data_IF_285230969858
#
_entry.id   IF_285230969858
#
_cell.length_a   1.000
_cell.length_b   1.000
_cell.length_c   1.000
_cell.angle_alpha   90.00
_cell.angle_beta   90.00
_cell.angle_gamma   90.00
#
_symmetry.space_group_name_H-M   'P 1'
#
loop_
_entity.id
_entity.type
_entity.pdbx_description
1 polymer ?
#
# COMPACT_ATOMS: atom_id res chain seq x y z
N UNK A 1 5.04 16.11 -40.50
CA UNK A 1 4.11 16.65 -39.23
C UNK A 1 3.09 15.08 -39.04
N UNK A 2 3.59 14.41 -37.59
CA UNK A 2 2.83 13.64 -37.39
C UNK A 2 2.66 14.24 -35.91
N UNK A 3 1.23 14.12 -35.71
CA UNK A 3 0.53 15.12 -34.29
C UNK A 3 1.02 14.44 -32.94
N UNK A 4 1.03 15.57 -32.36
CA UNK A 4 1.44 15.37 -30.58
C UNK A 4 0.15 14.15 -30.14
N UNK A 5 0.35 13.69 -29.03
CA UNK A 5 -0.74 13.16 -27.94
C UNK A 5 0.48 13.37 -26.86
N UNK A 6 -0.06 14.45 -27.03
CA UNK A 6 0.80 14.88 -24.77
C UNK A 6 -0.77 14.52 -24.19
N UNK A 7 -1.30 13.44 -23.35
CA UNK A 7 -1.88 13.04 -22.64
C UNK A 7 -1.12 13.55 -21.03
N UNK A 8 -1.75 15.12 -20.96
CA UNK A 8 -1.21 15.54 -19.68
C UNK A 8 -2.25 14.86 -18.36
N UNK A 9 -1.27 13.82 -18.04
CA UNK A 9 -1.43 12.72 -17.43
C UNK A 9 -1.21 13.91 -15.75
N UNK A 10 -2.33 14.78 -15.48
CA UNK A 10 -1.91 14.96 -14.43
C UNK A 10 -2.52 14.66 -13.17
N UNK A 11 -2.03 13.50 -11.95
CA UNK A 11 -1.68 12.61 -11.33
C UNK A 11 -3.00 13.11 -10.49
N UNK A 12 -4.25 12.02 -10.64
CA UNK A 12 -5.23 12.54 -9.67
C UNK A 12 -5.05 11.89 -8.64
N UNK A 13 -4.67 12.95 -6.75
CA UNK A 13 -4.25 12.35 -6.01
C UNK A 13 -5.64 11.20 -5.50
N UNK A 14 -6.60 12.18 -5.68
CA UNK A 14 -7.68 11.13 -5.59
C UNK A 14 -7.84 9.64 -5.80
N UNK A 15 -7.30 9.06 -6.95
CA UNK A 15 -6.68 7.81 -6.99
C UNK A 15 -5.51 7.32 -7.54
N UNK A 16 -4.62 8.07 -7.26
CA UNK A 16 -3.26 7.52 -7.07
C UNK A 16 -2.58 8.12 -5.93
N UNK A 17 -1.97 7.11 -5.03
CA UNK A 17 -1.66 7.60 -4.00
C UNK A 17 0.15 7.68 -3.77
N UNK A 18 0.88 6.19 -4.68
CA UNK A 18 1.89 6.81 -4.62
C UNK A 18 2.54 6.24 -6.15
N UNK A 19 3.30 7.02 -6.68
CA UNK A 19 3.57 6.97 -8.01
C UNK A 19 5.65 6.57 -7.95
N UNK A 20 5.72 5.83 -8.73
CA UNK A 20 7.32 5.81 -8.79
C UNK A 20 7.72 5.53 -7.41
N UNK A 21 7.36 5.06 -6.37
CA UNK A 21 8.25 4.79 -5.18
C UNK A 21 7.50 6.11 -4.24
N UNK A 22 6.49 6.90 -4.70
CA UNK A 22 7.07 8.05 -3.79
C UNK A 22 5.03 8.44 -3.84
N UNK A 23 4.93 8.80 -2.62
CA UNK A 23 3.66 9.33 -2.05
C UNK A 23 3.40 10.63 -3.33
N UNK A 24 2.02 10.88 -3.98
CA UNK A 24 2.05 11.62 -4.59
C UNK A 24 1.44 13.24 -4.00
N UNK A 25 1.47 14.22 -4.11
CA UNK A 25 1.23 15.76 -3.84
C UNK A 25 -0.32 15.20 -2.78
N UNK A 26 -0.36 16.00 -1.27
CA UNK A 26 -1.62 15.87 -0.35
C UNK A 26 -1.42 14.09 0.49
N UNK A 27 -0.75 13.05 -0.05
CA UNK A 27 -0.70 12.20 0.76
C UNK A 27 1.10 12.02 1.13
N UNK A 28 1.38 11.47 2.52
CA UNK A 28 2.68 11.16 3.07
C UNK A 28 3.17 9.29 3.59
N UNK A 29 3.96 9.34 3.40
CA UNK A 29 4.18 7.96 4.22
C UNK A 29 5.11 8.02 5.28
N UNK A 30 4.48 7.09 6.29
CA UNK A 30 4.84 6.74 8.04
C UNK A 30 5.02 5.40 7.70
N UNK A 31 6.09 4.88 8.74
CA UNK A 31 6.38 4.02 9.47
C UNK A 31 5.74 4.02 10.98
N UNK A 32 5.33 2.79 11.15
CA UNK A 32 4.97 2.81 12.63
C UNK A 32 5.68 1.53 13.43
N UNK A 33 5.72 1.46 14.56
CA UNK A 33 5.37 0.14 15.93
C UNK A 33 5.59 0.52 16.83
N UNK A 34 6.03 -0.19 17.99
CA UNK A 34 4.73 0.01 19.22
C UNK A 34 5.71 0.81 20.21
N UNK A 35 6.78 1.72 19.12
CA UNK A 35 7.42 2.59 20.11
C UNK A 35 7.16 4.39 19.04
N UNK A 36 6.89 4.17 18.08
CA UNK A 36 6.25 5.37 17.33
C UNK A 36 5.18 5.17 16.29
N UNK A 37 4.12 5.17 16.11
CA UNK A 37 3.26 4.55 14.79
C UNK A 37 3.04 5.49 13.77
N UNK A 38 3.81 6.76 13.92
CA UNK A 38 4.06 8.18 12.78
C UNK A 38 5.45 8.35 13.21
N UNK A 39 6.39 7.58 12.39
CA UNK A 39 7.66 7.77 11.89
C UNK A 39 7.71 8.46 10.52
N UNK A 40 7.98 9.47 9.91
CA UNK A 40 7.84 9.82 8.20
C UNK A 40 9.11 9.56 7.39
N UNK A 41 8.81 8.92 6.23
CA UNK A 41 9.72 8.66 5.19
C UNK A 41 9.94 9.65 4.22
N UNK A 42 11.21 9.95 4.32
CA UNK A 42 11.41 11.47 3.14
C UNK A 42 12.27 10.47 2.13
N UNK A 43 11.87 11.02 1.10
CA UNK A 43 12.84 10.45 -0.17
C UNK A 43 13.20 9.00 -0.30
N UNK A 44 12.00 8.36 0.44
CA UNK A 44 11.84 6.60 0.03
C UNK A 44 12.47 6.20 1.46
N UNK A 45 13.32 6.46 2.27
CA UNK A 45 13.68 6.27 3.76
C UNK A 45 13.64 6.49 4.80
N UNK A 46 13.99 5.88 5.28
CA UNK A 46 12.68 5.93 7.35
C UNK A 46 13.16 5.14 7.51
N UNK A 47 13.42 4.80 8.96
CA UNK A 47 13.67 3.36 9.89
C UNK A 47 12.57 3.80 11.33
N UNK A 48 11.21 2.37 11.87
CA UNK A 48 10.38 2.61 12.69
C UNK A 48 11.10 2.74 13.73
N UNK A 49 10.42 3.67 14.74
CA UNK A 49 11.39 4.35 16.04
C UNK A 49 12.06 2.49 16.88
N UNK A 50 11.14 1.64 16.82
CA UNK A 50 11.83 0.38 17.16
C UNK A 50 12.32 -0.48 16.47
N UNK A 51 12.78 0.16 15.09
CA UNK A 51 13.68 -0.78 13.88
C UNK A 51 13.04 -1.91 13.84
N UNK A 52 11.86 -2.06 13.79
CA UNK A 52 10.92 -2.95 13.26
C UNK A 52 11.30 -2.99 11.74
N UNK A 53 10.67 -2.07 11.01
CA UNK A 53 10.26 -1.64 9.76
C UNK A 53 11.16 -0.71 9.69
N UNK A 54 12.05 -0.90 8.12
CA UNK A 54 13.23 -0.09 7.15
C UNK A 54 12.61 -0.11 5.45
N UNK A 55 12.45 1.14 5.42
CA UNK A 55 12.58 1.97 4.03
C UNK A 55 13.41 2.33 3.30
N UNK A 56 13.42 1.73 2.28
CA UNK A 56 14.74 2.04 1.06
C UNK A 56 14.66 2.46 0.37
N UNK A 57 15.42 2.89 -1.02
CA UNK A 57 15.38 2.94 -2.63
C UNK A 57 16.10 1.66 -2.96
N UNK A 58 15.12 1.25 -4.32
CA UNK A 58 15.73 -0.08 -4.87
C UNK A 58 15.41 0.36 -6.60
N UNK A 59 16.55 0.19 -7.17
CA UNK A 59 16.03 0.43 -8.73
C UNK A 59 14.92 0.01 -9.00
N UNK A 60 14.15 0.54 -10.00
CA UNK A 60 13.12 -0.19 -11.02
C UNK A 60 13.56 -0.20 -12.57
N UNK A 61 14.23 0.91 -13.00
CA UNK A 61 14.90 0.69 -14.09
C UNK A 61 16.05 1.66 -13.98
N UNK A 62 16.23 2.71 -15.51
CA UNK A 62 17.25 3.04 -15.41
C UNK A 62 16.32 4.78 -14.68
N UNK A 63 15.10 5.14 -14.86
CA UNK A 63 14.66 6.57 -14.47
C UNK A 63 13.88 6.24 -13.36
N UNK A 64 13.40 5.44 -12.57
CA UNK A 64 13.13 5.12 -11.51
C UNK A 64 13.24 4.09 -10.45
N UNK A 65 12.92 4.61 -9.47
CA UNK A 65 12.94 3.47 -8.29
C UNK A 65 12.04 3.21 -7.54
N UNK A 66 11.58 2.11 -6.72
CA UNK A 66 10.46 1.85 -5.85
C UNK A 66 10.93 1.70 -4.58
N UNK A 67 10.31 2.37 -3.59
CA UNK A 67 10.46 1.46 -2.40
C UNK A 67 10.29 0.11 -1.47
N UNK A 68 11.11 0.34 -1.38
CA UNK A 68 11.93 -0.98 -0.80
C UNK A 68 11.60 -1.29 0.63
N UNK A 69 11.04 -2.10 1.42
CA UNK A 69 10.08 -2.33 3.09
C UNK A 69 10.48 -3.81 3.18
N UNK A 70 11.40 -3.60 4.53
CA UNK A 70 11.55 -4.65 5.43
C UNK A 70 11.44 -4.91 6.44
N UNK A 71 10.57 -6.24 7.10
CA UNK A 71 10.55 -5.80 8.48
C UNK A 71 11.12 -7.24 8.70
N UNK A 72 12.23 -6.47 9.91
CA UNK A 72 13.32 -7.62 10.68
C UNK A 72 12.06 -8.74 11.80
N UNK A 73 12.21 -9.99 11.39
CA UNK A 73 11.59 -10.99 12.20
C UNK A 73 12.69 -11.63 13.31
N UNK A 74 13.48 -10.99 13.86
CA UNK A 74 14.14 -10.45 15.29
C UNK A 74 13.28 -10.10 16.44
N UNK A 75 12.30 -8.65 15.80
CA UNK A 75 11.79 -8.02 16.28
C UNK A 75 9.83 -8.88 16.13
N UNK A 76 9.34 -8.56 17.11
CA UNK A 76 7.98 -9.75 17.65
C UNK A 76 7.04 -8.75 17.68
N UNK A 77 7.12 -7.23 17.83
CA UNK A 77 6.51 -6.77 17.87
C UNK A 77 6.05 -6.32 16.29
N UNK A 78 4.60 -5.40 16.57
CA UNK A 78 3.83 -5.30 15.48
C UNK A 78 4.73 -4.33 14.25
N UNK A 79 5.00 -4.04 13.21
CA UNK A 79 5.20 -3.03 12.64
C UNK A 79 4.47 -2.51 11.41
N UNK A 80 4.38 -1.51 10.35
CA UNK A 80 3.76 -0.75 9.34
C UNK A 80 3.98 -0.26 8.88
N UNK A 81 3.88 0.11 7.71
CA UNK A 81 3.76 1.43 6.52
C UNK A 81 2.56 2.06 6.26
N UNK A 82 2.09 3.22 6.16
CA UNK A 82 0.90 3.49 5.56
C UNK A 82 1.38 5.13 4.92
N UNK A 83 0.31 5.03 4.14
CA UNK A 83 0.08 6.10 3.35
C UNK A 83 -1.12 6.78 3.68
N UNK A 84 -0.81 7.97 4.55
CA UNK A 84 -1.54 9.42 5.30
C UNK A 84 -1.77 10.61 4.47
N UNK A 85 -2.91 11.08 4.36
CA UNK A 85 -3.17 12.28 3.80
C UNK A 85 -4.70 12.78 4.00
N UNK A 86 -5.37 13.98 3.83
CA UNK A 86 -6.79 14.38 3.87
C UNK A 86 -8.06 13.05 3.39
N UNK A 87 -8.70 13.30 4.08
CA UNK A 87 -9.59 12.24 4.36
C UNK A 87 -10.81 12.64 2.73
N UNK A 88 -10.78 11.42 1.71
CA UNK A 88 -11.59 11.72 0.64
C UNK A 88 -12.34 10.07 0.70
N UNK A 89 -13.66 10.39 0.31
CA UNK A 89 -14.68 9.81 -0.14
C UNK A 89 -14.83 8.75 -1.18
N UNK A 90 -14.47 7.07 -0.65
CA UNK A 90 -14.75 6.23 -1.73
C UNK A 90 -15.37 5.35 -1.54
N UNK A 91 -17.03 5.70 -0.82
CA UNK A 91 -18.25 5.14 -0.82
C UNK A 91 -18.70 4.94 -1.72
N UNK A 92 -18.72 5.48 -3.01
CA UNK A 92 -19.06 5.58 -4.29
C UNK A 92 -18.65 3.67 -5.09
N UNK A 93 -17.46 4.02 -4.55
CA UNK A 93 -16.33 2.74 -5.08
C UNK A 93 -16.33 1.56 -4.97
N UNK A 94 -17.53 1.01 -3.64
CA UNK A 94 -17.39 0.10 -2.70
C UNK A 94 -17.13 -1.43 -4.09
N UNK A 95 -17.90 -1.03 -4.46
CA UNK A 95 -18.38 -2.44 -5.51
C UNK A 95 -17.47 -2.30 -6.90
N UNK A 96 -16.91 -0.93 -7.10
CA UNK A 96 -16.73 -0.96 -8.47
C UNK A 96 -15.01 -0.56 -8.83
N UNK A 97 -14.33 -0.38 -7.34
CA UNK A 97 -12.82 -0.79 -7.50
C UNK A 97 -11.91 -1.39 -6.86
N UNK A 98 -10.65 -1.28 -7.29
CA UNK A 98 -9.63 -2.19 -6.71
C UNK A 98 -8.29 -1.64 -6.04
N UNK A 99 -8.16 -1.53 -5.00
CA UNK A 99 -6.82 -0.54 -4.51
C UNK A 99 -5.98 -1.89 -5.18
N UNK A 100 -5.03 -1.12 -6.10
CA UNK A 100 -3.85 -1.86 -6.74
C UNK A 100 -2.79 -1.49 -6.35
N UNK A 101 -1.73 -2.39 -6.24
CA UNK A 101 -0.46 -2.45 -5.83
C UNK A 101 0.72 -3.18 -6.74
N UNK A 102 1.63 -2.05 -7.32
CA UNK A 102 2.54 -2.74 -8.34
C UNK A 102 3.69 -3.22 -7.41
N UNK A 103 3.79 -4.23 -6.99
CA UNK A 103 4.54 -5.37 -6.38
C UNK A 103 5.82 -6.18 -6.33
N UNK A 104 7.06 -6.43 -5.95
CA UNK A 104 7.67 -7.38 -5.50
C UNK A 104 7.58 -8.05 -4.36
N UNK A 105 7.53 -9.36 -4.57
CA UNK A 105 8.34 -9.95 -2.91
C UNK A 105 9.41 -10.46 -3.20
N UNK A 106 10.30 -9.76 -2.65
CA UNK A 106 11.26 -10.48 -2.66
C UNK A 106 12.05 -10.91 -0.81
N UNK A 107 11.43 -10.97 -0.34
CA UNK A 107 11.24 -11.78 0.91
C UNK A 107 10.00 -12.65 1.48
N UNK A 108 9.25 -13.87 1.29
CA UNK A 108 7.77 -13.91 1.64
C UNK A 108 8.00 -14.19 3.10
N UNK A 109 6.59 -14.04 3.69
CA UNK A 109 6.10 -13.28 4.91
C UNK A 109 6.14 -14.93 5.78
N UNK A 110 6.45 -14.73 6.92
CA UNK A 110 6.44 -16.02 7.93
C UNK A 110 5.21 -16.05 8.88
N UNK A 111 4.51 -14.72 8.78
CA UNK A 111 3.59 -14.48 9.66
C UNK A 111 2.83 -14.00 8.70
N UNK A 112 1.08 -13.53 9.62
CA UNK A 112 -0.21 -12.59 8.69
C UNK A 112 0.27 -11.11 8.61
N UNK A 113 0.23 -11.14 7.45
CA UNK A 113 0.22 -9.72 6.63
C UNK A 113 -0.65 -8.86 6.76
N UNK A 114 -1.26 -8.06 7.10
CA UNK A 114 -2.47 -7.48 6.99
C UNK A 114 -2.21 -5.96 5.96
N UNK A 115 -2.88 -6.03 4.92
CA UNK A 115 -3.15 -4.70 4.05
C UNK A 115 -4.73 -4.16 4.21
N UNK A 116 -4.79 -2.58 4.22
CA UNK A 116 -5.79 -2.28 4.75
C UNK A 116 -5.74 -0.86 4.40
N UNK A 117 -7.41 -0.03 4.68
CA UNK A 117 -7.17 1.04 5.14
C UNK A 117 -7.73 1.87 6.16
N UNK A 118 -7.33 2.84 6.38
CA UNK A 118 -7.69 3.56 7.64
C UNK A 118 -9.30 5.16 7.70
N UNK A 119 -9.62 5.42 8.09
CA UNK A 119 -10.56 6.39 7.98
C UNK A 119 -10.83 7.25 9.08
N UNK A 120 -9.37 7.28 9.91
CA UNK A 120 -9.57 8.21 11.10
C UNK A 120 -9.37 7.16 12.25
N UNK A 121 -8.73 6.89 13.39
CA UNK A 121 -8.53 6.11 15.01
C UNK A 121 -9.96 6.24 15.33
N UNK A 122 -10.75 5.49 15.43
CA UNK A 122 -10.41 4.09 15.63
C UNK A 122 -10.69 3.38 14.18
N UNK A 123 -11.46 3.84 13.45
CA UNK A 123 -12.07 3.34 11.59
C UNK A 123 -10.63 3.02 11.04
N UNK A 124 -11.01 1.83 11.04
CA UNK A 124 -10.12 1.04 9.66
C UNK A 124 -10.40 -0.49 9.46
N UNK A 125 -10.17 -0.84 8.38
CA UNK A 125 -10.60 -1.81 7.58
C UNK A 125 -9.63 -2.56 7.23
N UNK A 126 -9.43 -4.21 7.05
CA UNK A 126 -7.88 -5.02 6.78
C UNK A 126 -8.70 -6.38 5.89
N UNK A 127 -7.24 -6.71 5.55
CA UNK A 127 -7.49 -7.88 5.04
C UNK A 127 -6.21 -9.15 4.91
N UNK A 128 -6.53 -10.33 5.76
CA UNK A 128 -4.74 -10.56 5.58
C UNK A 128 -4.41 -11.42 4.06
N UNK A 129 -3.24 -10.88 3.81
CA UNK A 129 -2.91 -11.21 2.37
C UNK A 129 -1.69 -12.36 2.05
N UNK A 130 -1.46 -12.80 3.43
CA UNK A 130 -0.28 -13.77 4.00
C UNK A 130 0.12 -14.95 2.56
N UNK A 131 -1.47 -15.08 2.40
CA UNK A 131 -1.59 -16.35 1.58
C UNK A 131 -0.90 -15.82 -0.04
N UNK A 132 -1.61 -15.34 -0.60
CA UNK A 132 -1.12 -13.93 -1.67
C UNK A 132 0.64 -14.01 -1.77
N UNK A 133 0.67 -13.57 -0.59
CA UNK A 133 2.10 -12.95 -0.65
C UNK A 133 2.78 -14.41 -1.14
N UNK A 134 2.71 -15.32 -0.24
CA UNK A 134 3.18 -16.86 0.27
C UNK A 134 3.24 -17.50 -1.48
N UNK A 135 2.16 -17.14 -2.19
CA UNK A 135 2.29 -17.78 -4.04
C UNK A 135 2.68 -16.80 -4.80
N UNK A 136 3.19 -15.40 -4.81
CA UNK A 136 3.52 -14.73 -5.62
C UNK A 136 5.01 -15.70 -5.70
N UNK A 137 5.23 -14.76 -7.34
CA UNK A 137 6.32 -15.09 -7.63
C UNK A 137 7.21 -14.16 -7.11
N UNK A 138 8.74 -14.79 -6.82
CA UNK A 138 9.57 -14.36 -6.11
C UNK A 138 10.38 -13.16 -7.05
N UNK A 139 10.56 -12.26 -6.56
CA UNK A 139 11.03 -11.30 -7.07
C UNK A 139 10.48 -10.71 -8.47
N UNK A 140 9.81 -11.08 -8.59
CA UNK A 140 8.91 -10.41 -10.07
C UNK A 140 7.89 -9.86 -9.70
N UNK A 141 7.88 -8.51 -10.66
CA UNK A 141 6.92 -7.63 -10.14
C UNK A 141 5.63 -8.15 -10.71
N UNK A 142 4.33 -7.87 -10.07
CA UNK A 142 2.99 -7.94 -10.33
C UNK A 142 1.67 -6.78 -10.05
N UNK A 143 1.02 -7.35 -10.38
CA UNK A 143 -0.25 -6.33 -9.56
C UNK A 143 -0.49 -6.73 -8.60
N UNK A 144 -1.11 -6.50 -7.41
CA UNK A 144 -2.13 -6.87 -6.57
C UNK A 144 -3.18 -6.15 -6.71
N UNK A 145 -4.07 -6.85 -6.97
CA UNK A 145 -5.31 -5.87 -7.07
C UNK A 145 -6.52 -6.02 -5.50
N UNK A 146 -7.25 -5.64 -4.89
CA UNK A 146 -7.65 -5.84 -3.41
C UNK A 146 -8.95 -4.82 -3.86
N UNK A 147 -9.85 -5.55 -4.06
CA UNK A 147 -11.52 -4.80 -4.34
C UNK A 147 -11.54 -4.62 -2.71
N UNK A 148 -12.45 -3.12 -2.87
CA UNK A 148 -12.52 -2.57 -1.63
C UNK A 148 -13.48 -3.38 -1.19
N UNK A 149 -14.38 -3.93 -1.27
CA UNK A 149 -15.32 -4.70 -0.81
C UNK A 149 -14.78 -6.04 -0.18
N UNK A 150 -13.72 -6.15 0.12
CA UNK A 150 -12.81 -6.83 0.50
C UNK A 150 -12.18 -6.64 1.99
N UNK A 151 -11.79 -5.20 2.17
CA UNK A 151 -11.35 -4.31 3.02
C UNK A 151 -12.68 -4.12 3.96
N UNK A 152 -12.71 -5.24 4.98
CA UNK A 152 -13.81 -5.39 6.29
C UNK A 152 -13.35 -4.57 8.07
N UNK A 153 -14.03 -4.20 8.66
CA UNK A 153 -14.01 -3.54 10.15
C UNK A 153 -14.85 -3.13 10.72
N UNK A 154 -15.13 -3.47 11.75
CA UNK A 154 -16.70 -3.66 12.69
C UNK A 154 -16.99 -2.02 12.16
N UNK A 155 -15.62 -0.63 12.21
CA UNK A 155 -16.63 0.52 12.42
C UNK A 155 -15.85 1.35 10.93
N UNK A 156 -15.80 0.81 10.03
CA UNK A 156 -15.12 0.46 8.70
C UNK A 156 -16.08 1.63 7.51
N UNK A 157 -15.17 2.77 7.55
CA UNK A 157 -15.86 3.44 6.45
C UNK A 157 -15.43 4.29 5.50
N UNK A 158 -15.07 3.83 3.83
CA UNK A 158 -14.86 4.73 3.08
C UNK A 158 -15.22 5.59 2.52
N UNK A 159 -16.27 6.58 3.36
CA UNK A 159 -16.49 8.52 3.09
C UNK A 159 -15.56 8.44 3.93
N UNK A 160 -14.82 7.89 4.37
CA UNK A 160 -14.09 9.35 4.95
C UNK A 160 -12.16 8.48 5.05
N UNK A 161 -11.81 8.03 4.05
CA UNK A 161 -10.59 7.46 4.04
C UNK A 161 -9.21 8.57 4.28
N UNK A 162 -8.53 8.58 5.49
CA UNK A 162 -7.16 9.31 5.34
C UNK A 162 -5.99 8.38 5.36
N UNK A 163 -6.11 7.00 5.07
CA UNK A 163 -5.06 6.38 4.84
C UNK A 163 -5.66 5.19 3.85
N UNK A 164 -5.44 5.54 2.70
CA UNK A 164 -5.93 4.55 1.19
C UNK A 164 -4.90 3.57 1.32
N UNK A 165 -3.84 2.88 2.07
CA UNK A 165 -3.30 2.11 2.26
C UNK A 165 -2.63 2.06 3.18
N UNK A 166 -2.86 1.07 4.51
CA UNK A 166 -1.74 0.15 5.58
C UNK A 166 -1.18 -0.93 5.59
N UNK A 167 -0.18 -0.95 5.34
CA UNK A 167 0.39 -2.92 5.05
C UNK A 167 1.12 -3.12 6.61
N UNK A 168 1.13 -4.08 7.09
CA UNK A 168 1.54 -4.45 8.31
C UNK A 168 2.03 -5.98 8.79
N UNK A 169 3.02 -6.31 9.42
CA UNK A 169 3.02 -7.88 10.33
C UNK A 169 4.11 -7.56 11.43
N UNK A 170 4.01 -8.86 12.27
CA UNK A 170 4.49 -9.03 13.22
C UNK A 170 5.71 -9.96 12.67
N UNK A 171 6.14 -10.33 11.62
CA UNK A 171 6.80 -11.08 11.21
C UNK A 171 7.78 -11.01 10.23
N UNK A 172 8.62 -11.46 9.86
CA UNK A 172 9.49 -10.88 8.22
C UNK A 172 8.64 -10.65 7.18
N UNK A 173 9.12 -10.07 6.47
CA UNK A 173 8.92 -9.46 5.16
C UNK A 173 9.63 -8.73 4.50
N UNK A 174 10.09 -8.98 3.27
CA UNK A 174 10.22 -8.07 2.35
C UNK A 174 9.76 -7.70 0.86
N UNK A 175 9.36 -6.34 0.84
CA UNK A 175 8.91 -6.14 -0.61
C UNK A 175 9.48 -4.75 -1.48
N UNK A 176 9.05 -4.78 -2.34
CA UNK A 176 9.26 -3.65 -3.00
C UNK A 176 7.54 -3.54 -4.17
N UNK A 177 7.76 -1.99 -3.44
CA UNK A 177 6.22 -1.40 -3.90
C UNK A 177 6.65 0.05 -5.17
N UNK A 178 6.06 0.27 -6.22
CA UNK A 178 6.03 0.95 -7.00
C UNK A 178 5.08 2.25 -7.05
N UNK A 179 3.76 1.19 -7.29
CA UNK A 179 2.48 2.17 -7.50
C UNK A 179 1.51 1.90 -6.72
N UNK A 180 0.86 2.67 -6.21
CA UNK A 180 -0.34 2.35 -5.01
C UNK A 180 -1.13 3.09 -6.13
N UNK A 181 -2.84 2.98 -6.16
CA UNK A 181 -3.46 3.29 -6.81
C UNK A 181 -5.26 2.82 -6.67
N UNK A 182 -5.90 2.79 -7.15
CA UNK A 182 -7.75 2.82 -7.55
C UNK A 182 -7.44 2.71 -8.94
N UNK A 183 -8.32 1.34 -8.97
CA UNK A 183 -8.53 0.74 -10.93
C UNK A 183 -9.57 0.28 -10.52
N UNK A 184 -10.63 0.52 -11.75
CA UNK A 184 -11.98 -0.04 -11.69
C UNK A 184 -11.69 -1.49 -11.85
N UNK A 185 -13.07 -2.29 -11.07
CA UNK A 185 -12.76 -3.59 -10.86
C UNK A 185 -13.03 -4.52 -12.25
N UNK A 186 -12.00 -5.07 -12.58
CA UNK A 186 -11.55 -6.08 -13.72
C UNK A 186 -12.81 -7.25 -14.04
N UNK A 187 -13.34 -7.31 -15.04
CA UNK A 187 -13.90 -8.53 -15.29
C UNK A 187 -13.17 -10.02 -14.95
N UNK A 188 -13.57 -10.50 -13.86
CA UNK A 188 -12.62 -12.31 -13.16
C UNK A 188 -12.30 -11.39 -12.25
N UNK A 189 -11.76 -10.20 -11.26
CA UNK A 189 -11.71 -9.89 -10.02
C UNK A 189 -12.69 -10.68 -9.07
N UNK A 190 -12.07 -12.13 -8.43
CA UNK A 190 -13.00 -12.12 -7.51
C UNK A 190 -13.56 -10.95 -6.47
N UNK A 191 -14.58 -10.23 -6.81
CA UNK A 191 -15.10 -9.34 -5.75
C UNK A 191 -15.47 -10.59 -4.30
N UNK A 192 -15.41 -9.92 -2.90
CA UNK A 192 -15.76 -10.65 -1.84
C UNK A 192 -17.13 -10.28 -1.08
N UNK A 193 -17.76 -10.28 -2.75
CA UNK A 193 -19.51 -10.56 -2.29
C UNK A 193 -20.25 -11.33 -1.85
N UNK A 194 -20.20 -11.77 -0.66
CA UNK A 194 -20.89 -12.59 -0.31
C UNK A 194 -22.20 -13.43 -0.58
#
# INVERSE_FOLDING_TARGET
MASQASANDQVNPAHVYLLNGKPVSGWSLTLGDAANWSVPVNNQQGQSEGKKVLATQVDFNEQHKALSLSWDGRKKEYGSVGIFGAPIDLAAYKDAASLVLDIRVDRKPDKAVSIGMDCGYPCQGKLNIQRMLQKAPAKQWFSLPIPLNCIKGDNFDLSKINAPLTLGTDGRLEISILNVRLEKLQEGEESCKE
#
